data_IF_474322936215
#
_entry.id   IF_474322936215
#
_cell.length_a   1.000
_cell.length_b   1.000
_cell.length_c   1.000
_cell.angle_alpha   90.00
_cell.angle_beta   90.00
_cell.angle_gamma   90.00
#
_symmetry.space_group_name_H-M   'P 1'
#
loop_
_entity.id
_entity.type
_entity.pdbx_description
1 polymer ?
#
# COMPACT_ATOMS: atom_id res chain seq x y z
N UNK A 1 31.71 1.65 -3.45
CA UNK A 1 30.94 0.30 -3.46
C UNK A 1 29.80 0.71 -3.46
N UNK A 2 28.74 0.14 -4.50
CA UNK A 2 27.46 0.75 -4.95
C UNK A 2 26.27 -0.33 -4.20
N UNK A 3 25.31 0.16 -3.62
CA UNK A 3 24.54 -0.84 -3.08
C UNK A 3 23.65 -1.64 -4.35
N UNK A 4 23.90 -3.28 -4.15
CA UNK A 4 23.63 -4.31 -5.10
C UNK A 4 22.08 -4.96 -4.08
N UNK A 5 21.23 -5.05 -5.51
CA UNK A 5 19.98 -5.64 -4.95
C UNK A 5 20.44 -6.82 -3.85
N UNK A 6 21.23 -7.50 -4.00
CA UNK A 6 21.77 -8.61 -3.06
C UNK A 6 22.18 -8.58 -1.59
N UNK A 7 22.75 -7.26 -2.00
CA UNK A 7 23.69 -6.70 -0.57
C UNK A 7 22.23 -6.04 0.47
N UNK A 8 21.30 -5.69 -0.23
CA UNK A 8 20.17 -4.89 0.50
C UNK A 8 19.35 -5.98 0.78
N UNK A 9 19.19 -7.15 0.34
CA UNK A 9 18.61 -7.97 0.48
C UNK A 9 18.70 -8.66 2.14
N UNK A 10 20.39 -9.03 1.61
CA UNK A 10 20.69 -9.42 3.12
C UNK A 10 20.89 -8.60 4.05
N UNK A 11 20.69 -7.13 3.99
CA UNK A 11 20.38 -6.02 4.91
C UNK A 11 19.11 -6.05 5.55
N UNK A 12 18.18 -5.99 4.53
CA UNK A 12 16.83 -6.67 4.73
C UNK A 12 16.40 -7.40 5.70
N UNK A 13 16.94 -9.14 5.76
CA UNK A 13 16.94 -10.50 6.17
C UNK A 13 17.52 -9.66 7.73
N UNK A 14 18.62 -9.28 7.67
CA UNK A 14 19.36 -9.04 8.91
C UNK A 14 18.26 -7.80 9.97
N UNK A 15 17.92 -7.17 9.44
CA UNK A 15 16.83 -6.31 10.01
C UNK A 15 15.08 -6.63 10.63
N UNK A 16 14.81 -7.55 9.68
CA UNK A 16 13.72 -8.27 9.96
C UNK A 16 13.89 -9.42 10.75
N UNK A 17 14.70 -10.34 10.91
CA UNK A 17 14.74 -11.37 11.32
C UNK A 17 15.64 -11.08 12.86
N UNK A 18 15.44 -12.07 13.51
CA UNK A 18 16.07 -12.34 15.16
C UNK A 18 17.44 -13.06 14.63
N UNK A 19 18.29 -12.86 15.52
CA UNK A 19 19.46 -14.01 15.39
C UNK A 19 19.14 -15.77 15.65
N UNK A 20 17.91 -16.10 15.73
CA UNK A 20 17.21 -17.33 15.98
C UNK A 20 16.96 -17.69 15.00
N UNK A 21 16.65 -16.42 13.53
CA UNK A 21 15.70 -16.44 12.57
C UNK A 21 14.25 -16.67 12.40
N UNK A 22 14.06 -16.19 13.92
CA UNK A 22 12.18 -15.85 13.84
C UNK A 22 12.19 -14.47 13.38
N UNK A 23 11.01 -13.79 12.88
CA UNK A 23 10.42 -12.54 12.40
C UNK A 23 10.62 -12.00 13.89
N UNK A 24 11.29 -10.56 13.65
CA UNK A 24 10.98 -9.66 14.80
C UNK A 24 10.14 -8.74 14.59
N UNK A 25 9.34 -9.12 15.27
CA UNK A 25 7.79 -8.16 15.58
C UNK A 25 8.20 -6.77 16.34
N UNK A 26 9.41 -6.29 16.61
CA UNK A 26 9.93 -5.19 17.38
C UNK A 26 10.77 -4.26 16.19
N UNK A 27 11.07 -4.95 15.60
CA UNK A 27 11.60 -4.26 14.16
C UNK A 27 10.61 -3.18 13.36
N UNK A 28 11.29 -1.63 13.56
CA UNK A 28 10.07 -0.82 12.58
C UNK A 28 9.37 -1.30 11.65
N UNK A 29 10.22 -1.77 10.50
CA UNK A 29 9.73 -2.41 9.63
C UNK A 29 8.12 -3.52 9.52
N UNK A 30 9.01 -4.41 10.16
CA UNK A 30 7.88 -5.43 10.33
C UNK A 30 6.85 -4.87 10.93
N UNK A 31 6.82 -4.37 11.94
CA UNK A 31 5.99 -3.25 13.29
C UNK A 31 4.90 -2.76 11.97
N UNK A 32 5.57 -1.51 11.41
CA UNK A 32 4.86 -0.37 10.67
C UNK A 32 3.88 -1.29 9.79
N UNK A 33 4.35 -2.49 9.30
CA UNK A 33 3.41 -3.02 8.50
C UNK A 33 2.31 -4.33 8.96
N UNK A 34 2.24 -4.36 10.74
CA UNK A 34 1.10 -4.73 11.74
C UNK A 34 -0.39 -3.76 11.47
N UNK A 35 -1.09 -3.63 10.45
CA UNK A 35 -2.07 -2.27 9.96
C UNK A 35 -3.00 -2.37 10.99
N UNK A 36 -3.92 -3.98 11.23
CA UNK A 36 -4.36 -3.99 12.73
C UNK A 36 -3.86 -3.53 13.85
N UNK A 37 -2.75 -4.02 14.66
CA UNK A 37 -2.18 -3.18 15.52
C UNK A 37 -2.48 -2.04 15.50
N UNK A 38 -2.21 -0.90 14.35
CA UNK A 38 -2.45 0.79 14.49
C UNK A 38 -3.53 1.02 14.82
N UNK A 39 -4.58 0.44 13.86
CA UNK A 39 -5.68 0.28 13.47
C UNK A 39 -6.70 0.32 14.30
N UNK A 40 -6.61 -0.91 15.39
CA UNK A 40 -7.27 -0.91 16.90
C UNK A 40 -7.04 0.27 18.07
N UNK A 41 -6.16 0.77 17.56
CA UNK A 41 -5.45 2.00 17.94
C UNK A 41 -6.27 3.11 18.08
N UNK A 42 -6.75 3.20 16.75
CA UNK A 42 -7.36 4.29 15.93
C UNK A 42 -9.05 4.36 16.29
N UNK A 43 -9.79 3.09 16.76
CA UNK A 43 -10.95 2.49 17.04
C UNK A 43 -11.49 2.84 18.17
N UNK A 44 -9.92 3.09 19.24
CA UNK A 44 -10.69 3.45 20.32
C UNK A 44 -11.27 4.68 20.89
N UNK A 45 -11.04 5.55 19.41
CA UNK A 45 -10.79 6.83 19.79
C UNK A 45 -12.09 7.40 18.43
N UNK A 46 -11.76 6.59 17.63
CA UNK A 46 -12.71 7.31 16.31
C UNK A 46 -13.91 5.39 15.85
N UNK A 47 -14.91 5.99 15.16
CA UNK A 47 -15.72 4.66 15.10
C UNK A 47 -15.19 4.17 13.74
N UNK A 48 -15.42 3.56 13.36
CA UNK A 48 -14.90 2.46 12.13
C UNK A 48 -15.46 3.24 10.64
N UNK A 49 -16.75 4.08 10.64
CA UNK A 49 -17.41 4.62 9.64
C UNK A 49 -16.60 5.63 9.55
N UNK A 50 -15.75 6.42 9.87
CA UNK A 50 -15.20 7.51 10.04
C UNK A 50 -13.88 6.55 9.41
N UNK A 51 -13.44 6.14 8.76
CA UNK A 51 -12.16 5.48 7.95
C UNK A 51 -12.52 5.20 6.68
N UNK A 52 -12.10 5.64 5.54
CA UNK A 52 -12.38 4.79 4.29
C UNK A 52 -10.91 4.61 3.79
N UNK A 53 -10.81 3.52 3.53
CA UNK A 53 -9.72 2.63 3.57
C UNK A 53 -9.96 2.50 2.30
N UNK A 54 -8.51 2.16 1.47
CA UNK A 54 -8.89 2.49 -0.20
C UNK A 54 -7.20 1.40 -0.42
N UNK A 55 -7.69 0.55 -1.31
CA UNK A 55 -7.17 -0.22 -1.98
C UNK A 55 -6.34 0.22 -3.01
N UNK A 56 -4.83 -0.25 -2.71
CA UNK A 56 -4.11 0.69 -4.45
C UNK A 56 -4.52 -0.19 -5.28
N UNK A 57 -4.60 -1.57 -5.55
CA UNK A 57 -5.42 -2.10 -6.96
C UNK A 57 -6.38 -1.34 -7.32
N UNK A 58 -7.48 -0.44 -6.54
CA UNK A 58 -8.39 -0.05 -6.78
C UNK A 58 -8.39 1.23 -7.26
N UNK A 59 -7.55 1.62 -6.73
CA UNK A 59 -7.24 2.91 -7.21
C UNK A 59 -6.04 3.13 -8.72
N UNK A 60 -5.11 1.85 -8.93
CA UNK A 60 -4.78 1.70 -10.08
C UNK A 60 -5.53 1.31 -11.13
N UNK A 61 -6.39 0.91 -10.88
CA UNK A 61 -7.70 0.63 -11.57
C UNK A 61 -8.61 0.96 -12.28
N UNK A 62 -9.56 1.52 -11.11
CA UNK A 62 -10.22 2.25 -11.02
C UNK A 62 -10.42 3.51 -10.18
N UNK A 63 -9.41 4.13 -10.99
CA UNK A 63 -8.86 5.66 -9.77
C UNK A 63 -10.18 6.54 -9.68
N UNK A 64 -11.25 6.85 -10.79
CA UNK A 64 -12.06 7.77 -10.60
C UNK A 64 -13.39 7.59 -9.45
N UNK A 65 -13.62 6.16 -9.69
CA UNK A 65 -14.71 5.86 -8.31
C UNK A 65 -13.84 5.58 -7.10
N UNK A 66 -12.48 5.80 -7.16
CA UNK A 66 -12.17 5.76 -6.26
C UNK A 66 -11.84 6.99 -5.21
N UNK A 67 -11.43 7.96 -6.45
CA UNK A 67 -11.59 9.41 -5.68
C UNK A 67 -13.45 10.01 -5.66
N UNK A 68 -14.67 9.75 -6.25
CA UNK A 68 -15.86 9.72 -6.18
C UNK A 68 -16.19 8.93 -5.17
N UNK A 69 -15.91 7.95 -4.06
CA UNK A 69 -15.60 7.55 -3.24
C UNK A 69 -15.45 8.18 -1.96
N UNK A 70 -13.94 8.81 -2.16
CA UNK A 70 -13.52 9.57 -1.38
C UNK A 70 -14.20 11.32 -1.51
N UNK A 71 -14.52 11.43 -2.51
CA UNK A 71 -15.59 12.90 -2.15
C UNK A 71 -17.13 12.09 -1.47
N UNK A 72 -17.55 11.14 -1.61
CA UNK A 72 -18.98 11.35 -0.83
C UNK A 72 -18.44 10.77 0.63
N UNK A 73 -17.46 10.46 1.28
CA UNK A 73 -16.68 10.10 2.32
C UNK A 73 -16.48 11.43 3.09
N UNK A 74 -15.92 12.45 2.50
CA UNK A 74 -16.10 13.65 3.07
C UNK A 74 -16.87 14.52 2.87
N UNK A 75 -18.10 14.08 2.91
CA UNK A 75 -19.33 14.78 2.34
C UNK A 75 -18.75 16.52 1.14
N UNK A 76 -17.91 16.14 0.66
CA UNK A 76 -18.00 17.14 -0.43
C UNK A 76 -18.84 16.98 -1.75
N UNK A 77 -18.83 17.91 -2.51
CA UNK A 77 -19.48 18.25 -3.81
C UNK A 77 -18.88 16.99 -4.83
N UNK A 78 -18.75 16.56 -5.84
CA UNK A 78 -18.08 15.90 -6.70
C UNK A 78 -17.84 16.93 -7.92
N UNK A 79 -16.33 17.38 -7.56
CA UNK A 79 -15.42 18.03 -8.70
C UNK A 79 -15.14 17.41 -9.52
N UNK A 80 -14.43 16.04 -9.20
CA UNK A 80 -13.71 15.47 -10.21
C UNK A 80 -14.79 14.31 -11.40
N UNK A 81 -14.26 14.23 -12.79
CA UNK A 81 -14.95 13.83 -14.00
C UNK A 81 -14.06 12.76 -13.94
N UNK A 82 -14.60 11.47 -15.07
CA UNK A 82 -13.61 10.65 -15.58
C UNK A 82 -13.49 10.65 -16.41
N UNK A 83 -13.27 11.85 -17.22
CA UNK A 83 -12.53 12.34 -18.01
C UNK A 83 -11.07 12.90 -18.26
N UNK A 84 -11.27 13.42 -16.56
CA UNK A 84 -9.75 13.87 -16.04
C UNK A 84 -9.11 12.41 -15.46
N UNK A 85 -9.42 11.51 -15.53
CA UNK A 85 -8.17 10.09 -15.32
C UNK A 85 -7.95 9.56 -16.96
N UNK A 86 -6.64 9.88 -17.10
CA UNK A 86 -6.18 9.38 -18.46
C UNK A 86 -5.39 8.00 -18.37
N UNK A 87 -5.48 6.63 -19.49
CA UNK A 87 -4.63 5.46 -18.98
C UNK A 87 -3.43 6.04 -19.99
N UNK A 88 -2.42 6.04 -19.55
CA UNK A 88 -1.20 6.10 -19.83
C UNK A 88 -0.79 4.96 -20.47
N UNK A 89 -0.89 4.71 -21.39
CA UNK A 89 -0.73 3.16 -22.44
C UNK A 89 1.10 2.66 -21.85
N UNK A 90 2.34 3.62 -22.36
CA UNK A 90 3.83 3.24 -22.41
C UNK A 90 3.90 3.28 -20.90
N UNK A 91 3.19 3.70 -19.72
CA UNK A 91 3.60 4.02 -18.58
C UNK A 91 2.45 2.64 -17.22
N UNK A 92 1.21 2.47 -18.00
CA UNK A 92 0.80 1.14 -17.57
C UNK A 92 0.05 1.60 -16.52
N UNK A 93 -0.65 2.98 -16.66
CA UNK A 93 -0.92 3.82 -15.40
C UNK A 93 -2.29 4.73 -15.88
N UNK A 94 -2.87 5.08 -14.45
CA UNK A 94 -3.71 6.57 -15.01
C UNK A 94 -2.85 7.50 -14.43
N UNK A 95 -3.10 8.94 -15.76
CA UNK A 95 -2.54 10.29 -15.07
C UNK A 95 -3.86 10.89 -15.02
N UNK A 96 -3.49 12.29 -14.22
CA UNK A 96 -4.48 13.53 -14.30
C UNK A 96 -4.86 14.22 -15.17
N UNK A 97 -5.56 14.45 -15.63
CA UNK A 97 -5.59 15.84 -16.83
C UNK A 97 -6.61 16.73 -15.69
N UNK A 98 -5.59 18.29 -15.47
CA UNK A 98 -6.47 19.01 -14.81
C UNK A 98 -6.97 20.07 -16.24
N UNK A 99 -7.64 20.87 -15.77
CA UNK A 99 -8.91 21.31 -16.53
C UNK A 99 -7.97 23.16 -16.46
N UNK A 100 -7.27 23.39 -15.62
CA UNK A 100 -6.83 24.89 -15.26
C UNK A 100 -5.77 24.41 -16.62
N UNK A 101 -5.67 25.61 -17.51
CA UNK A 101 -5.46 26.27 -18.82
C UNK A 101 -3.57 26.17 -18.69
N UNK A 102 -3.00 26.02 -17.23
CA UNK A 102 -1.51 25.96 -17.10
C UNK A 102 -0.89 24.97 -16.62
N UNK A 103 -1.52 23.87 -16.19
CA UNK A 103 -1.37 22.99 -15.84
C UNK A 103 -1.23 21.53 -16.66
N UNK A 104 -0.26 21.54 -17.45
CA UNK A 104 0.07 19.87 -17.73
C UNK A 104 -0.48 18.80 -17.98
N UNK A 105 -0.84 18.12 -17.73
CA UNK A 105 -1.50 16.84 -17.66
C UNK A 105 -0.52 16.09 -16.38
N UNK A 106 -0.68 15.61 -15.45
CA UNK A 106 0.54 15.38 -14.19
C UNK A 106 0.15 13.97 -14.14
N UNK A 107 1.52 13.62 -14.38
CA UNK A 107 1.16 11.33 -14.12
C UNK A 107 1.85 11.77 -12.84
N UNK A 108 1.44 10.76 -11.96
CA UNK A 108 1.57 10.97 -10.48
C UNK A 108 3.49 10.39 -10.82
N UNK A 109 4.35 10.79 -10.22
CA UNK A 109 5.75 10.89 -10.73
C UNK A 109 6.19 9.55 -10.41
N UNK A 110 6.83 8.69 -10.98
CA UNK A 110 7.71 7.17 -10.47
C UNK A 110 8.17 7.21 -9.30
N UNK A 111 7.50 7.23 -8.35
CA UNK A 111 9.07 7.51 -7.10
C UNK A 111 9.39 6.34 -6.95
N UNK A 112 9.84 5.57 -7.95
CA UNK A 112 10.94 4.60 -7.47
C UNK A 112 11.37 4.31 -9.77
N UNK A 113 12.37 5.13 -10.54
CA UNK A 113 12.86 4.32 -11.51
C UNK A 113 12.99 2.87 -10.78
N UNK A 114 12.86 1.76 -11.40
CA UNK A 114 12.95 0.51 -11.34
C UNK A 114 14.00 -0.28 -10.39
N UNK A 115 14.23 0.42 -9.31
CA UNK A 115 14.97 -0.42 -8.57
C UNK A 115 14.71 -1.51 -8.09
N UNK A 116 15.49 -2.57 -8.57
CA UNK A 116 15.26 -3.94 -8.41
C UNK A 116 15.31 -3.81 -7.10
N UNK A 117 13.73 -4.83 -6.24
CA UNK A 117 13.48 -5.29 -5.03
C UNK A 117 14.77 -6.36 -5.01
N UNK A 118 15.17 -5.85 -3.40
CA UNK A 118 16.39 -6.75 -2.96
C UNK A 118 15.80 -8.49 -3.36
N UNK A 119 16.83 -8.97 -3.00
CA UNK A 119 16.83 -10.35 -3.70
C UNK A 119 16.69 -11.20 -2.14
N UNK A 120 15.61 -11.70 -1.97
CA UNK A 120 15.16 -12.22 -0.66
C UNK A 120 15.15 -13.67 -1.11
N UNK A 121 15.50 -14.66 -0.26
CA UNK A 121 14.77 -16.07 -0.11
C UNK A 121 13.48 -16.41 -0.27
N UNK A 122 12.77 -17.30 -1.09
CA UNK A 122 11.44 -17.88 -0.56
C UNK A 122 10.79 -18.12 0.60
N UNK A 123 11.78 -18.60 1.21
CA UNK A 123 11.92 -19.38 2.41
C UNK A 123 11.75 -18.38 3.86
N UNK A 124 12.40 -16.57 3.23
CA UNK A 124 11.84 -15.53 4.39
C UNK A 124 10.64 -15.28 3.71
N UNK A 125 10.65 -14.96 2.62
CA UNK A 125 9.41 -14.43 1.94
C UNK A 125 7.74 -15.40 2.59
N UNK A 126 8.03 -16.28 2.42
CA UNK A 126 6.88 -17.36 3.41
C UNK A 126 7.19 -17.13 4.45
N UNK A 127 8.15 -17.13 5.35
CA UNK A 127 8.16 -16.88 6.93
C UNK A 127 7.37 -15.68 7.29
N UNK A 128 7.31 -14.14 6.63
CA UNK A 128 7.05 -13.36 6.59
C UNK A 128 5.59 -13.41 6.39
N UNK A 129 5.16 -13.95 5.04
CA UNK A 129 3.72 -13.79 4.90
C UNK A 129 3.01 -14.83 6.58
N UNK A 130 3.70 -15.92 6.34
CA UNK A 130 3.05 -16.77 7.72
C UNK A 130 2.97 -15.50 8.82
N UNK A 131 3.85 -14.97 9.54
CA UNK A 131 3.81 -14.23 10.57
C UNK A 131 2.98 -13.26 10.10
N UNK A 132 2.68 -12.43 8.84
CA UNK A 132 1.63 -11.45 8.80
C UNK A 132 0.45 -12.12 9.20
N UNK A 133 -0.07 -13.24 8.28
CA UNK A 133 -1.34 -14.16 8.02
C UNK A 133 -2.38 -13.18 9.10
N UNK A 134 -1.89 -13.78 10.80
CA UNK A 134 -2.95 -13.82 11.98
C UNK A 134 -3.49 -12.11 11.87
N UNK A 135 -2.46 -11.56 11.23
CA UNK A 135 -2.83 -10.17 11.66
C UNK A 135 -3.41 -9.54 10.25
N UNK A 136 -3.09 -9.98 9.34
CA UNK A 136 -4.16 -9.37 7.80
C UNK A 136 -5.55 -10.24 8.17
N UNK A 137 -5.54 -11.00 8.76
CA UNK A 137 -7.11 -11.60 8.86
C UNK A 137 -7.78 -10.48 10.02
N UNK A 138 -6.70 -10.17 10.79
CA UNK A 138 -7.43 -9.32 12.07
C UNK A 138 -7.91 -8.24 11.31
N UNK A 139 -6.56 -7.58 10.31
CA UNK A 139 -7.52 -6.20 9.89
C UNK A 139 -8.89 -6.39 8.76
N UNK A 140 -8.46 -8.08 8.48
CA UNK A 140 -9.96 -7.85 7.36
C UNK A 140 -11.58 -8.10 8.35
N UNK A 141 -11.35 -8.40 9.30
CA UNK A 141 -12.37 -8.27 10.58
C UNK A 141 -12.34 -7.14 10.34
N UNK A 142 -11.78 -6.21 11.41
CA UNK A 142 -11.81 -4.98 11.43
C UNK A 142 -11.94 -3.79 10.41
N UNK A 143 -11.49 -4.26 9.18
CA UNK A 143 -11.83 -3.51 8.13
C UNK A 143 -13.63 -3.61 7.55
N UNK A 144 -13.80 -5.12 8.01
CA UNK A 144 -14.99 -5.79 7.06
C UNK A 144 -14.68 -6.35 5.51
N UNK A 145 -13.34 -5.35 5.04
CA UNK A 145 -12.79 -5.50 3.55
C UNK A 145 -11.80 -6.90 3.15
N UNK A 146 -12.26 -7.04 2.28
CA UNK A 146 -10.99 -8.78 2.02
C UNK A 146 -9.77 -8.12 1.13
N UNK A 147 -8.59 -8.45 1.46
CA UNK A 147 -7.26 -8.38 0.93
C UNK A 147 -6.85 -9.20 0.25
N UNK A 148 -6.25 -9.12 -1.10
CA UNK A 148 -5.65 -10.12 -1.62
C UNK A 148 -4.22 -10.45 -1.40
N UNK A 149 -3.36 -9.97 -0.39
CA UNK A 149 -2.32 -10.62 -0.04
C UNK A 149 -2.85 -11.14 1.45
N UNK A 150 -4.00 -11.34 2.07
CA UNK A 150 -4.58 -11.82 3.43
C UNK A 150 -4.11 -13.18 3.22
N UNK A 151 -3.99 -14.03 1.87
CA UNK A 151 -4.35 -14.85 1.59
C UNK A 151 -2.60 -15.91 1.25
N UNK A 152 -1.96 -14.86 1.02
CA UNK A 152 -0.77 -15.42 0.01
C UNK A 152 0.49 -15.89 1.29
#
# INVERSE_FOLDING_TARGET
MGCTSKSEGVAFVQAVLTKTGSVDAKNVIVDTSNYARHFEKWLKVFSRDQFLIVKEEEISRTPFKVIREAEEFLDVPGFFREDMFVFENDKKRYCFKSTRREINSSCPPIYSPSVPKPEISEEVVQKLRDFYRPHNRRFEELTGMNFSWSNL
#
